data_IF_861656800975
#
_entry.id   IF_861656800975
#
_cell.length_a   1.000
_cell.length_b   1.000
_cell.length_c   1.000
_cell.angle_alpha   90.00
_cell.angle_beta   90.00
_cell.angle_gamma   90.00
#
_symmetry.space_group_name_H-M   'P 1'
#
loop_
_entity.id
_entity.type
_entity.pdbx_description
1 polymer ?
#
# COMPACT_ATOMS: atom_id res chain seq x y z
N UNK A 1 -12.29 -0.23 -11.55
CA UNK A 1 -11.77 0.77 -10.23
C UNK A 1 -11.03 2.11 -10.65
N UNK A 2 -11.44 3.03 -10.36
CA UNK A 2 -10.89 4.64 -11.11
C UNK A 2 -9.49 5.15 -9.50
N UNK A 3 -8.79 4.62 -9.85
CA UNK A 3 -7.59 4.55 -8.94
C UNK A 3 -7.21 6.30 -9.43
N UNK A 4 -7.31 6.60 -10.15
CA UNK A 4 -6.92 8.38 -10.49
C UNK A 4 -8.29 8.92 -10.12
N UNK A 5 -9.46 8.60 -9.69
CA UNK A 5 -10.59 9.27 -8.34
C UNK A 5 -9.58 8.87 -7.17
N UNK A 6 -9.72 7.86 -7.06
CA UNK A 6 -9.65 7.61 -5.38
C UNK A 6 -8.28 8.09 -4.87
N UNK A 7 -6.81 8.50 -5.51
CA UNK A 7 -6.14 9.24 -5.62
C UNK A 7 -6.41 11.06 -5.30
N UNK A 8 -7.14 11.78 -6.28
CA UNK A 8 -7.47 13.33 -5.70
C UNK A 8 -8.04 13.47 -4.79
N UNK A 9 -9.12 12.37 -4.19
CA UNK A 9 -10.01 12.52 -3.13
C UNK A 9 -8.80 12.46 -1.44
N UNK A 10 -7.98 11.33 -1.85
CA UNK A 10 -7.15 11.24 -0.65
C UNK A 10 -6.46 12.92 -0.74
N UNK A 11 -5.56 12.94 -2.06
CA UNK A 11 -4.57 14.02 -1.89
C UNK A 11 -5.20 15.18 -1.43
N UNK A 12 -6.74 15.23 -1.63
CA UNK A 12 -7.11 16.63 -1.15
C UNK A 12 -7.07 17.49 0.62
N UNK A 13 -6.57 16.40 1.31
CA UNK A 13 -6.76 16.23 2.99
C UNK A 13 -5.43 15.57 2.77
N UNK A 14 -4.05 15.93 2.34
CA UNK A 14 -3.15 14.76 2.84
C UNK A 14 -2.32 15.39 3.20
N UNK A 15 -1.45 15.20 4.45
CA UNK A 15 -1.28 16.11 5.20
C UNK A 15 0.72 16.39 4.86
N UNK A 16 1.12 15.61 4.40
CA UNK A 16 2.69 14.99 3.97
C UNK A 16 2.39 15.17 2.38
N UNK A 17 4.17 15.65 1.75
CA UNK A 17 4.26 16.17 0.54
C UNK A 17 3.91 14.75 -0.38
N UNK A 18 3.08 14.64 -1.00
CA UNK A 18 3.00 13.89 -2.00
C UNK A 18 3.85 12.93 -2.78
N UNK A 19 5.25 13.53 -2.75
CA UNK A 19 6.31 12.71 -3.18
C UNK A 19 7.14 12.29 -2.06
N UNK A 20 6.97 12.61 -0.73
CA UNK A 20 7.65 12.20 0.52
C UNK A 20 7.51 10.39 0.55
N UNK A 21 8.43 10.26 2.00
CA UNK A 21 8.89 9.06 2.17
C UNK A 21 7.23 7.78 2.11
N UNK A 22 6.62 8.36 2.33
CA UNK A 22 5.17 7.66 2.62
C UNK A 22 3.92 8.54 1.56
N UNK A 23 4.74 8.67 0.74
CA UNK A 23 3.80 9.40 -0.63
C UNK A 23 3.21 8.16 -1.50
N UNK A 24 2.89 9.06 -3.12
CA UNK A 24 2.02 8.22 -3.72
C UNK A 24 3.08 7.38 -4.80
N UNK A 25 4.32 7.27 -4.51
CA UNK A 25 5.60 6.64 -5.29
C UNK A 25 5.49 5.24 -4.84
N UNK A 26 5.51 5.73 -3.34
CA UNK A 26 5.27 4.38 -2.12
C UNK A 26 4.27 3.31 -2.48
N UNK A 27 2.74 3.99 -2.21
CA UNK A 27 2.05 3.50 -2.35
C UNK A 27 1.87 3.14 -3.95
N UNK A 28 1.79 3.50 -5.19
CA UNK A 28 2.21 2.67 -6.36
C UNK A 28 2.99 1.86 -6.17
N UNK A 29 4.22 1.54 -5.35
CA UNK A 29 5.10 -0.02 -5.79
C UNK A 29 4.53 -0.74 -4.98
N UNK A 30 3.76 -0.27 -3.33
CA UNK A 30 3.01 -1.55 -2.62
C UNK A 30 2.00 -2.11 -3.31
N UNK A 31 1.23 -1.36 -4.55
CA UNK A 31 0.64 -2.11 -5.27
C UNK A 31 0.36 -2.86 -5.95
N UNK A 32 2.09 -2.40 -6.88
CA UNK A 32 2.54 -2.90 -7.42
C UNK A 32 2.98 -4.50 -6.83
N UNK A 33 3.91 -4.51 -6.23
CA UNK A 33 4.34 -5.87 -5.11
C UNK A 33 2.82 -6.55 -4.53
N UNK A 34 2.26 -6.10 -3.96
CA UNK A 34 0.82 -6.73 -4.05
C UNK A 34 0.11 -7.08 -4.73
N UNK A 35 -0.48 -6.52 -6.02
CA UNK A 35 -1.18 -7.42 -7.54
C UNK A 35 0.24 -8.31 -7.96
N UNK A 36 1.43 -8.32 -7.88
CA UNK A 36 2.30 -9.43 -8.21
C UNK A 36 2.48 -10.44 -7.03
N UNK A 37 1.78 -10.25 -5.70
CA UNK A 37 1.74 -11.40 -4.92
C UNK A 37 0.70 -12.07 -5.05
N UNK A 38 -1.10 -10.76 -5.84
CA UNK A 38 -1.86 -11.47 -5.54
C UNK A 38 -2.15 -12.47 -6.67
N UNK A 39 -1.35 -12.10 -8.06
CA UNK A 39 -1.45 -13.29 -8.94
C UNK A 39 -0.87 -14.61 -8.43
N UNK A 40 0.09 -14.97 -7.81
CA UNK A 40 0.78 -16.15 -7.33
C UNK A 40 0.06 -16.45 -6.17
N UNK A 41 -0.31 -16.87 -5.36
CA UNK A 41 -1.12 -16.57 -4.01
C UNK A 41 -2.67 -16.70 -4.17
N UNK A 42 -3.29 -15.96 -4.50
CA UNK A 42 -4.61 -15.82 -4.56
C UNK A 42 -5.61 -14.88 -3.88
N UNK A 43 -4.80 -14.23 -3.59
CA UNK A 43 -5.29 -12.90 -3.07
C UNK A 43 -6.42 -11.98 -3.90
N UNK A 44 -7.38 -11.24 -3.00
CA UNK A 44 -8.32 -10.24 -3.80
C UNK A 44 -7.31 -8.92 -4.46
N UNK A 45 -7.14 -9.12 -5.59
CA UNK A 45 -6.01 -7.82 -6.62
C UNK A 45 -7.20 -6.85 -5.77
N UNK A 46 -8.26 -6.19 -5.69
CA UNK A 46 -9.40 -5.36 -5.67
C UNK A 46 -8.85 -4.70 -4.17
N UNK A 47 -9.29 -5.68 -3.16
CA UNK A 47 -8.48 -5.34 -1.78
C UNK A 47 -7.31 -4.82 -1.80
N UNK A 48 -5.97 -5.72 -2.49
CA UNK A 48 -4.53 -5.12 -2.26
C UNK A 48 -4.29 -3.78 -3.18
N UNK A 49 -5.03 -3.37 -4.06
CA UNK A 49 -5.05 -2.24 -4.40
C UNK A 49 -5.18 -1.17 -3.52
N UNK A 50 -6.35 -1.46 -3.17
CA UNK A 50 -7.20 -0.30 -2.05
C UNK A 50 -6.21 0.29 -0.92
N UNK A 51 -6.17 -1.40 -0.14
CA UNK A 51 -5.27 -1.16 0.78
C UNK A 51 -3.58 -0.21 0.20
N UNK A 52 -3.30 -0.23 -0.61
CA UNK A 52 -1.94 0.13 -1.31
C UNK A 52 -1.98 1.69 -1.40
N UNK A 53 -3.35 2.07 -1.63
CA UNK A 53 -3.84 3.83 -1.72
C UNK A 53 -4.13 4.17 -0.31
N UNK A 54 -4.68 3.34 0.47
CA UNK A 54 -4.85 4.21 1.76
C UNK A 54 -4.37 3.61 3.18
N UNK A 55 -3.67 2.78 3.05
CA UNK A 55 -2.98 2.58 4.80
C UNK A 55 -2.25 3.36 4.94
N UNK A 56 -1.39 4.52 4.03
CA UNK A 56 -0.72 5.41 4.71
C UNK A 56 -1.04 6.71 4.83
N UNK A 57 -2.43 6.57 4.15
CA UNK A 57 -3.62 8.00 3.35
C UNK A 57 -3.50 9.40 3.92
N UNK A 58 -3.70 9.12 5.51
CA UNK A 58 -3.79 10.19 6.52
C UNK A 58 -2.70 9.80 7.12
N UNK A 59 -1.67 9.44 7.12
CA UNK A 59 -0.26 10.23 8.05
C UNK A 59 -0.09 11.46 8.33
N UNK A 60 0.37 11.73 9.37
CA UNK A 60 0.44 13.45 10.07
C UNK A 60 1.99 13.79 10.21
N UNK A 61 2.56 12.46 10.31
CA UNK A 61 4.10 12.94 10.07
C UNK A 61 4.43 11.70 9.10
N UNK A 62 6.68 12.32 8.66
CA UNK A 62 6.90 11.36 8.10
C UNK A 62 7.61 9.91 9.05
N UNK A 63 7.92 10.25 10.28
CA UNK A 63 8.27 9.87 11.41
C UNK A 63 7.30 9.31 12.08
N UNK A 64 7.98 8.94 13.21
CA UNK A 64 6.30 7.89 14.36
C UNK A 64 4.98 8.63 14.20
N UNK A 65 4.27 7.72 13.93
CA UNK A 65 2.98 8.18 13.34
C UNK A 65 1.96 6.63 14.04
N UNK A 66 1.13 7.07 15.31
CA UNK A 66 0.54 5.76 15.55
C UNK A 66 -0.80 5.88 15.06
N UNK A 67 -1.10 4.79 14.56
CA UNK A 67 -2.92 5.09 14.03
C UNK A 67 -3.08 5.40 12.80
N UNK A 68 -2.16 5.53 11.75
CA UNK A 68 -2.10 5.93 10.55
C UNK A 68 -2.96 5.37 9.84
N UNK A 69 -2.62 3.88 9.74
CA UNK A 69 -3.33 3.21 9.46
C UNK A 69 -5.15 3.22 9.41
N UNK A 70 -5.26 2.76 11.08
CA UNK A 70 -6.91 3.06 11.16
C UNK A 70 -7.50 4.30 10.68
N UNK A 71 -6.74 5.70 10.29
CA UNK A 71 -6.93 6.63 9.45
C UNK A 71 -7.41 6.45 8.65
N UNK A 72 -6.57 6.02 7.53
CA UNK A 72 -6.62 5.31 6.54
C UNK A 72 -7.79 4.67 6.12
N UNK A 73 -8.43 4.03 7.29
CA UNK A 73 -9.15 2.99 6.76
C UNK A 73 -10.39 3.48 6.76
N UNK A 74 -10.31 4.53 8.36
CA UNK A 74 -11.50 5.42 8.34
C UNK A 74 -12.23 6.46 7.33
N UNK A 75 -11.12 6.73 6.72
CA UNK A 75 -11.12 7.61 5.37
C UNK A 75 -11.95 6.67 4.31
N UNK A 76 -10.68 4.91 4.15
CA UNK A 76 -11.75 4.38 3.02
C UNK A 76 -13.32 4.32 3.03
N UNK A 77 -13.38 4.16 4.65
CA UNK A 77 -15.05 4.02 5.33
C UNK A 77 -16.03 5.05 4.32
N UNK A 78 -15.18 6.55 4.51
CA UNK A 78 -16.27 7.78 4.20
C UNK A 78 -16.15 7.46 2.26
N UNK A 79 -15.30 7.05 1.80
CA UNK A 79 -15.37 7.50 0.39
C UNK A 79 -15.88 6.14 -0.30
N UNK A 80 -16.29 4.69 0.48
CA UNK A 80 -17.06 3.61 0.18
C UNK A 80 -18.41 3.75 -0.56
N UNK A 81 -18.99 3.76 -1.54
CA UNK A 81 -20.09 3.86 -2.29
C UNK A 81 -20.43 5.22 -3.08
N UNK A 82 -18.70 5.71 -3.00
CA UNK A 82 -18.87 6.92 -3.58
C UNK A 82 -17.87 7.37 -4.99
N UNK A 83 -17.10 7.09 -4.05
CA UNK A 83 -15.50 6.88 -5.21
C UNK A 83 -15.10 5.67 -5.55
N UNK A 84 -15.22 4.53 -4.78
CA UNK A 84 -15.29 3.22 -4.99
C UNK A 84 -16.19 2.33 -4.31
N UNK A 85 -16.32 1.01 -4.87
CA UNK A 85 -17.41 0.26 -4.11
C UNK A 85 -16.95 -1.04 -3.33
N UNK A 86 -17.07 -1.68 -2.63
CA UNK A 86 -16.99 -3.04 -2.40
C UNK A 86 -18.47 -3.51 -1.48
N UNK A 87 -18.25 -4.96 -1.46
CA UNK A 87 -19.12 -5.60 -0.65
C UNK A 87 -19.01 -5.43 0.90
N UNK A 88 -19.37 -5.44 1.84
CA UNK A 88 -19.21 -5.65 3.41
C UNK A 88 -17.71 -6.95 3.79
N UNK A 89 -17.87 -7.79 3.28
CA UNK A 89 -17.36 -8.82 3.17
C UNK A 89 -15.57 -8.44 3.01
N UNK A 90 -15.42 -7.78 2.02
CA UNK A 90 -14.10 -7.39 1.47
C UNK A 90 -13.57 -6.33 2.10
N UNK A 91 -14.67 -5.32 2.30
CA UNK A 91 -14.49 -3.80 2.88
C UNK A 91 -13.96 -4.19 4.20
N UNK A 92 -14.78 -5.11 4.68
CA UNK A 92 -13.97 -5.67 6.31
C UNK A 92 -12.04 -6.36 6.53
N UNK A 93 -11.79 -7.10 5.24
CA UNK A 93 -10.50 -7.34 4.89
C UNK A 93 -9.49 -5.77 4.54
N UNK A 94 -10.38 -5.23 3.79
CA UNK A 94 -9.58 -4.00 3.48
C UNK A 94 -9.30 -3.22 4.95
N UNK A 95 -10.31 -2.62 5.50
CA UNK A 95 -10.71 -2.15 7.06
C UNK A 95 -9.48 -2.30 8.12
N UNK A 96 -9.18 -3.94 7.91
CA UNK A 96 -8.46 -4.38 9.21
C UNK A 96 -6.87 -4.67 8.63
N UNK A 97 -6.98 -4.58 7.02
CA UNK A 97 -5.16 -4.97 5.99
C UNK A 97 -5.20 -3.10 6.32
N UNK A 98 -5.65 -2.19 6.28
CA UNK A 98 -5.32 -1.12 6.62
C UNK A 98 -5.05 -0.62 8.37
N UNK A 99 -6.16 -1.07 9.20
CA UNK A 99 -5.70 -0.89 11.02
C UNK A 99 -4.58 -1.67 11.45
N UNK A 100 -3.59 -2.29 10.97
CA UNK A 100 -2.76 -3.25 11.65
C UNK A 100 -2.01 -3.42 11.06
N UNK A 101 -1.43 -2.83 10.00
CA UNK A 101 -0.70 -3.29 8.71
C UNK A 101 1.27 -3.46 9.50
N UNK A 102 1.08 -2.08 10.56
CA UNK A 102 1.93 -1.77 11.29
C UNK A 102 2.39 -2.88 12.62
N UNK A 103 1.86 -3.95 12.51
CA UNK A 103 1.68 -4.70 14.19
C UNK A 103 2.45 -5.90 14.03
N UNK A 104 2.86 -6.24 12.89
CA UNK A 104 4.37 -7.17 12.78
C UNK A 104 3.73 -8.74 13.12
N UNK A 105 2.34 -9.13 12.69
CA UNK A 105 1.49 -9.67 13.27
C UNK A 105 1.52 -10.24 11.55
N UNK A 106 0.72 -11.54 11.45
CA UNK A 106 0.12 -12.47 10.85
C UNK A 106 -1.14 -12.30 10.49
N UNK A 107 -2.15 -12.58 9.37
CA UNK A 107 -3.58 -13.03 9.32
C UNK A 107 -3.99 -14.05 8.98
N UNK A 108 -5.26 -14.85 9.20
CA UNK A 108 -5.62 -15.87 8.69
C UNK A 108 -6.30 -15.85 7.02
N UNK A 109 -6.93 -14.47 6.96
CA UNK A 109 -6.82 -13.87 5.48
C UNK A 109 -5.86 -13.91 4.71
N UNK A 110 -5.64 -14.63 3.55
CA UNK A 110 -4.32 -14.24 2.42
C UNK A 110 -4.22 -12.77 1.88
N UNK A 111 -5.40 -12.39 1.68
CA UNK A 111 -5.62 -10.95 0.94
C UNK A 111 -5.18 -10.24 2.19
N UNK A 112 -5.29 -9.98 3.35
CA UNK A 112 -4.70 -9.41 4.49
C UNK A 112 -2.93 -9.74 4.54
N UNK A 113 -2.93 -10.58 4.71
CA UNK A 113 -1.44 -11.20 4.43
C UNK A 113 -0.44 -10.16 3.60
N UNK A 114 -0.98 -10.49 2.00
CA UNK A 114 -0.76 -9.91 1.17
C UNK A 114 -0.50 -8.33 1.13
N UNK A 115 -1.40 -7.88 1.54
CA UNK A 115 -1.50 -6.26 1.72
C UNK A 115 -0.35 -5.95 2.98
N UNK A 116 0.53 -6.79 4.10
CA UNK A 116 0.64 -6.35 4.84
C UNK A 116 2.53 -6.79 3.95
N UNK A 117 2.42 -8.10 3.06
CA UNK A 117 3.79 -8.18 2.45
C UNK A 117 4.28 -7.14 1.44
N UNK A 118 2.83 -6.49 1.25
CA UNK A 118 3.57 -5.31 -0.32
C UNK A 118 3.89 -4.18 0.40
N UNK A 119 3.53 -4.05 1.83
CA UNK A 119 3.90 -3.01 2.06
C UNK A 119 5.48 -3.27 2.91
N UNK A 120 5.78 -4.23 3.58
CA UNK A 120 6.75 -4.92 4.22
C UNK A 120 7.92 -4.48 2.66
N UNK A 121 7.44 -5.54 1.76
CA UNK A 121 8.63 -5.25 0.95
C UNK A 121 9.14 -3.65 0.27
N UNK A 122 8.38 -2.91 0.40
CA UNK A 122 8.85 -1.78 0.39
C UNK A 122 9.53 -0.84 1.51
N UNK A 123 10.07 -1.14 2.31
CA UNK A 123 10.83 -1.31 3.22
C UNK A 123 12.26 -0.53 3.10
N UNK A 124 12.93 -1.25 1.74
CA UNK A 124 13.99 -0.64 1.09
C UNK A 124 13.97 1.13 0.94
N UNK A 125 13.11 1.68 1.00
CA UNK A 125 13.01 3.22 0.73
C UNK A 125 13.27 3.99 1.63
N UNK A 126 13.11 3.23 3.15
CA UNK A 126 13.64 3.83 4.73
C UNK A 126 14.85 3.07 5.18
N UNK A 127 15.52 2.81 4.01
CA UNK A 127 16.77 1.87 4.82
C UNK A 127 16.55 0.91 5.47
N UNK A 128 15.31 -0.05 4.92
CA UNK A 128 15.05 -0.86 6.10
C UNK A 128 15.43 -1.77 5.13
N UNK A 129 15.79 -3.37 5.08
CA UNK A 129 16.04 -4.32 4.26
C UNK A 129 15.14 -5.06 5.01
N UNK A 130 13.96 -5.97 3.79
CA UNK A 130 12.88 -6.59 3.90
C UNK A 130 13.41 -7.95 4.54
N UNK A 131 13.11 -8.52 5.62
CA UNK A 131 13.57 -9.66 6.25
C UNK A 131 12.36 -10.50 6.14
N UNK A 132 12.55 -11.89 5.58
CA UNK A 132 11.62 -12.64 5.62
C UNK A 132 10.89 -13.31 6.50
N UNK A 133 11.24 -12.96 7.79
CA UNK A 133 10.83 -13.56 9.08
C UNK A 133 9.40 -12.87 9.47
N UNK A 134 9.26 -11.63 9.17
CA UNK A 134 8.47 -10.64 9.15
C UNK A 134 7.16 -10.75 7.89
N UNK A 135 7.65 -11.60 6.70
CA UNK A 135 6.60 -11.40 5.91
C UNK A 135 5.52 -12.90 6.07
N UNK A 136 4.33 -12.75 5.44
CA UNK A 136 3.42 -13.29 6.11
C UNK A 136 3.62 -15.03 4.44
N UNK A 137 3.38 -14.37 3.89
CA UNK A 137 3.30 -15.35 2.77
C UNK A 137 4.58 -15.92 1.72
N UNK A 138 4.41 -17.12 1.86
CA UNK A 138 5.11 -17.83 1.01
C UNK A 138 5.62 -17.40 -0.43
N UNK A 139 4.93 -16.89 -1.12
CA UNK A 139 5.52 -15.95 -2.09
C UNK A 139 6.29 -15.12 -2.00
N UNK A 140 6.05 -13.80 -0.99
CA UNK A 140 6.77 -12.70 -0.08
C UNK A 140 7.58 -13.50 0.16
N UNK A 141 8.27 -14.24 0.80
CA UNK A 141 9.45 -14.59 1.39
C UNK A 141 10.41 -15.17 0.64
N UNK A 142 10.29 -15.29 -0.60
CA UNK A 142 11.20 -15.88 -1.71
C UNK A 142 12.23 -14.54 -2.07
N UNK A 143 13.33 -15.36 -2.11
CA UNK A 143 14.32 -14.10 -1.77
C UNK A 143 14.86 -13.60 -2.91
N UNK A 144 14.20 -13.95 -4.09
CA UNK A 144 14.07 -13.10 -5.77
C UNK A 144 12.82 -12.31 -5.26
N UNK A 145 12.07 -12.41 -5.02
CA UNK A 145 10.79 -11.04 -4.60
C UNK A 145 11.09 -10.32 -3.59
N UNK A 146 11.94 -10.26 -2.72
CA UNK A 146 12.26 -9.47 -1.74
C UNK A 146 13.65 -8.75 -2.81
N UNK A 147 14.52 -9.31 -3.04
CA UNK A 147 15.17 -8.41 -3.93
C UNK A 147 14.88 -7.83 -4.92
N UNK A 148 14.07 -8.37 -5.75
CA UNK A 148 13.06 -7.34 -6.68
C UNK A 148 12.36 -5.98 -6.00
N UNK A 149 11.34 -6.13 -5.39
CA UNK A 149 10.97 -5.18 -4.72
C UNK A 149 11.96 -4.03 -3.63
N UNK A 150 13.02 -4.80 -2.83
CA UNK A 150 13.95 -4.01 -2.16
C UNK A 150 15.00 -3.04 -3.22
N UNK A 151 15.09 -3.46 -4.19
CA UNK A 151 15.96 -2.66 -5.27
C UNK A 151 15.35 -1.54 -5.72
N UNK A 152 13.64 -1.86 -6.62
CA UNK A 152 13.47 -0.40 -6.60
C UNK A 152 12.97 0.20 -5.55
N UNK A 153 12.56 -0.08 -3.98
CA UNK A 153 12.01 1.12 -3.19
C UNK A 153 13.79 1.76 -2.85
N UNK A 154 15.10 0.74 -3.20
CA UNK A 154 16.15 1.70 -2.83
C UNK A 154 16.47 2.65 -3.84
N UNK A 155 16.04 2.22 -5.28
CA UNK A 155 16.36 3.29 -6.33
C UNK A 155 15.31 4.59 -6.63
N UNK A 156 14.37 4.39 -5.21
CA UNK A 156 13.27 5.44 -5.71
C UNK A 156 12.50 5.06 -7.18
N UNK A 157 12.50 4.11 -7.59
CA UNK A 157 11.58 3.47 -8.70
C UNK A 157 10.25 3.93 -8.69
N UNK A 158 10.01 4.57 -9.66
CA UNK A 158 8.56 5.56 -9.66
C UNK A 158 7.71 4.09 -10.51
N UNK A 159 6.78 3.54 -10.15
CA UNK A 159 6.10 3.68 -11.07
C UNK A 159 5.11 4.03 -12.02
N UNK A 160 4.93 3.81 -13.25
CA UNK A 160 4.63 4.69 -14.59
C UNK A 160 3.13 4.93 -14.68
N UNK A 161 2.30 4.20 -13.46
CA UNK A 161 1.22 4.60 -13.36
C UNK A 161 0.93 6.06 -12.30
N UNK A 162 2.00 6.43 -11.82
CA UNK A 162 1.83 7.89 -11.16
C UNK A 162 1.94 8.86 -11.58
N UNK A 163 2.78 8.97 -12.84
CA UNK A 163 2.54 10.01 -14.13
C UNK A 163 1.00 9.73 -14.61
N UNK A 164 1.11 8.40 -15.76
CA UNK A 164 0.47 7.81 -16.66
C UNK A 164 -1.09 8.25 -16.28
N UNK A 165 -1.27 7.65 -15.19
CA UNK A 165 -2.76 7.77 -14.67
C UNK A 165 -3.16 8.52 -13.63
N UNK A 166 -2.22 9.03 -12.75
CA UNK A 166 -2.59 9.52 -11.57
C UNK A 166 -2.00 11.18 -11.99
N UNK A 167 -1.89 11.90 -12.82
CA UNK A 167 -0.85 13.02 -13.66
C UNK A 167 0.17 13.49 -12.36
N UNK A 168 0.96 13.10 -11.53
CA UNK A 168 1.64 13.13 -10.77
C UNK A 168 2.83 13.70 -11.56
N UNK A 169 3.92 14.32 -11.60
CA UNK A 169 5.38 14.00 -12.14
C UNK A 169 5.91 13.24 -11.72
N UNK A 170 7.08 12.44 -12.22
CA UNK A 170 8.38 11.65 -11.53
C UNK A 170 9.09 11.99 -11.47
N UNK A 171 9.51 13.30 -12.04
CA UNK A 171 10.48 13.99 -12.29
C UNK A 171 9.89 15.13 -11.02
N UNK A 172 11.27 15.60 -10.32
CA UNK A 172 11.22 16.90 -9.41
C UNK A 172 11.53 18.06 -10.54
N UNK A 173 11.00 19.16 -10.97
CA UNK A 173 11.45 19.98 -11.44
C UNK A 173 12.99 20.83 -10.54
#
# INVERSE_FOLDING_TARGET
MDTAAIIREILEGYALHPRGFHGVVHWARVMENGLKLAAANGADPTVVTLFALFHDSRRESDGPDWGHGLRGARLAKQLRGTVFDLNDADFELLYRACEHHTEGRSDESVTVCTCWDADRLDLGRVGITPDPKYLCTKEARRPEMIAWADKRAKTDFGPTIVQARWGIPLEVE
#
